data_IF_527738949878
#
_entry.id   IF_527738949878
#
_cell.length_a   1.000
_cell.length_b   1.000
_cell.length_c   1.000
_cell.angle_alpha   90.00
_cell.angle_beta   90.00
_cell.angle_gamma   90.00
#
_symmetry.space_group_name_H-M   'P 1'
#
loop_
_entity.id
_entity.type
_entity.pdbx_description
1 polymer ?
#
# COMPACT_ATOMS: atom_id res chain seq x y z
N UNK A 1 5.99 8.97 6.09
CA UNK A 1 7.07 8.21 6.91
C UNK A 1 5.98 7.17 7.51
N UNK A 2 5.97 5.63 7.11
CA UNK A 2 4.58 4.58 7.15
C UNK A 2 5.26 3.20 7.36
N UNK A 3 4.87 2.21 7.23
CA UNK A 3 5.16 0.26 6.94
C UNK A 3 3.89 0.07 6.97
N UNK A 4 3.51 -0.55 5.24
CA UNK A 4 2.36 -1.11 5.07
C UNK A 4 3.15 -2.73 4.57
N UNK A 5 2.01 -3.89 4.33
CA UNK A 5 2.20 -5.17 3.82
C UNK A 5 0.83 -5.24 3.30
N UNK A 6 1.03 -6.16 1.76
CA UNK A 6 0.46 -7.05 1.49
C UNK A 6 0.88 -8.28 1.36
N UNK A 7 -0.22 -9.12 1.77
CA UNK A 7 -0.05 -11.16 1.79
C UNK A 7 -0.86 -11.47 0.86
N UNK A 8 -0.65 -12.07 -0.33
CA UNK A 8 -1.23 -12.09 -1.59
C UNK A 8 -1.19 -14.50 -0.76
N UNK A 9 -1.80 -15.12 -0.57
CA UNK A 9 -1.85 -16.37 -0.25
C UNK A 9 -3.26 -17.35 -1.13
N UNK A 10 -3.09 -18.82 -1.20
CA UNK A 10 -4.20 -19.38 -1.96
C UNK A 10 -5.72 -19.08 -1.95
N UNK A 11 -6.10 -18.61 0.04
CA UNK A 11 -7.31 -18.66 0.10
C UNK A 11 -7.86 -17.27 0.09
N UNK A 12 -6.63 -15.79 0.20
CA UNK A 12 -6.90 -15.03 0.06
C UNK A 12 -5.84 -13.74 -0.02
N UNK A 13 -6.30 -12.25 0.32
CA UNK A 13 -5.14 -11.09 0.35
C UNK A 13 -5.46 -10.71 1.17
N UNK A 14 -4.43 -10.37 2.64
CA UNK A 14 -3.84 -9.66 3.59
C UNK A 14 -3.79 -8.42 3.47
N UNK A 15 -4.14 -7.00 3.59
CA UNK A 15 -3.44 -5.38 3.86
C UNK A 15 -3.73 -5.52 4.89
N UNK A 16 -2.00 -4.60 5.55
CA UNK A 16 -1.89 -4.39 7.14
C UNK A 16 -1.14 -2.99 6.81
N UNK A 17 -1.39 -1.70 7.40
CA UNK A 17 -0.85 -0.70 7.69
C UNK A 17 -0.55 -0.09 9.13
N UNK A 18 0.19 0.56 9.78
CA UNK A 18 0.65 1.24 10.84
C UNK A 18 -0.39 2.50 10.54
N UNK A 19 -0.14 3.38 11.97
CA UNK A 19 -1.12 4.41 11.96
C UNK A 19 -0.09 5.79 12.43
N UNK A 20 0.75 5.42 12.30
CA UNK A 20 2.05 7.64 12.70
C UNK A 20 2.28 7.87 11.52
N UNK A 21 1.29 9.06 11.23
CA UNK A 21 1.85 9.89 9.97
C UNK A 21 2.69 11.34 10.59
N UNK A 22 4.06 11.49 10.04
CA UNK A 22 4.95 12.26 10.33
C UNK A 22 4.76 13.51 9.31
N UNK A 23 3.94 14.81 9.71
CA UNK A 23 4.38 15.97 8.46
C UNK A 23 6.01 16.62 8.80
N UNK A 24 6.67 16.71 7.80
CA UNK A 24 7.89 17.61 7.71
C UNK A 24 7.23 18.91 7.11
N UNK A 25 8.41 19.87 7.62
CA UNK A 25 8.56 21.63 7.57
C UNK A 25 9.72 22.01 8.06
N UNK A 26 9.70 23.06 7.77
CA UNK A 26 10.60 24.10 8.14
C UNK A 26 9.72 24.76 9.48
N UNK A 27 10.34 25.31 10.85
CA UNK A 27 10.22 26.48 11.70
C UNK A 27 10.93 27.57 11.61
N UNK A 28 10.24 28.49 10.77
CA UNK A 28 11.58 29.98 11.52
C UNK A 28 11.11 30.30 12.57
N UNK A 29 11.81 30.46 13.96
CA UNK A 29 11.96 31.31 14.91
C UNK A 29 12.98 32.87 14.76
N UNK A 30 12.15 33.30 15.73
CA UNK A 30 12.41 34.98 15.81
C UNK A 30 13.96 35.32 15.22
N UNK A 31 14.51 34.66 15.81
CA UNK A 31 15.83 34.70 15.34
C UNK A 31 16.73 34.56 14.39
N UNK A 32 16.17 33.51 13.16
CA UNK A 32 15.65 33.37 11.87
C UNK A 32 16.74 31.62 11.85
N UNK A 33 16.49 31.33 12.95
CA UNK A 33 17.41 29.79 12.51
C UNK A 33 16.35 28.69 12.67
N UNK A 34 16.29 28.22 10.78
CA UNK A 34 15.60 27.22 10.29
C UNK A 34 16.30 25.94 10.94
N UNK A 35 14.95 25.30 11.71
CA UNK A 35 15.10 23.71 12.19
C UNK A 35 14.35 23.24 10.91
N UNK A 36 14.97 22.37 10.34
CA UNK A 36 14.39 21.22 9.05
C UNK A 36 13.89 20.04 9.72
N UNK A 37 12.66 19.44 9.87
CA UNK A 37 12.27 18.33 10.24
C UNK A 37 11.08 18.05 10.61
N UNK A 38 11.16 17.17 11.32
CA UNK A 38 9.52 15.88 11.46
C UNK A 38 8.85 17.61 12.36
N UNK A 39 7.50 18.13 11.84
CA UNK A 39 6.84 19.19 12.47
C UNK A 39 5.89 18.54 13.27
N UNK A 40 5.30 17.57 13.22
CA UNK A 40 4.52 16.68 13.92
C UNK A 40 4.41 15.89 13.50
N UNK A 41 4.17 14.41 14.73
CA UNK A 41 3.17 13.49 14.27
C UNK A 41 1.72 13.30 14.48
N UNK A 42 0.71 12.10 13.82
CA UNK A 42 0.15 12.14 14.56
C UNK A 42 0.00 10.62 14.09
N UNK A 43 -1.05 9.96 15.45
CA UNK A 43 -0.64 8.80 15.24
C UNK A 43 -2.14 7.58 14.74
N UNK A 44 -3.07 8.39 14.51
CA UNK A 44 -4.70 7.82 14.11
C UNK A 44 -4.47 7.96 12.21
N UNK A 45 -3.69 7.95 12.04
CA UNK A 45 -3.43 8.19 10.30
C UNK A 45 -3.77 6.93 9.16
N UNK A 46 -4.93 6.92 8.65
CA UNK A 46 -5.05 5.83 7.84
C UNK A 46 -4.41 5.90 6.59
N UNK A 47 -3.99 4.56 6.47
CA UNK A 47 -3.05 3.85 5.39
C UNK A 47 -3.41 2.83 4.61
N UNK A 48 -4.45 2.13 5.34
CA UNK A 48 -5.57 1.24 4.63
C UNK A 48 -6.93 1.83 4.80
N UNK A 49 -7.65 1.52 3.41
CA UNK A 49 -8.69 1.72 2.67
C UNK A 49 -9.59 0.86 2.01
N UNK A 50 -10.72 0.78 2.17
CA UNK A 50 -11.61 -0.07 1.75
C UNK A 50 -12.36 0.64 0.43
N UNK A 51 -12.21 0.46 -0.62
CA UNK A 51 -12.88 0.90 -1.90
C UNK A 51 -14.00 0.64 -2.32
N UNK A 52 -15.35 1.82 -1.72
CA UNK A 52 -15.93 1.93 -1.89
C UNK A 52 -17.01 0.66 -1.21
N UNK A 53 -17.45 -0.26 -2.06
CA UNK A 53 -17.90 -1.39 -1.88
C UNK A 53 -17.41 -3.04 -2.58
N UNK A 54 -16.86 -2.32 -3.51
CA UNK A 54 -15.63 -3.30 -3.88
C UNK A 54 -14.67 -4.06 -3.42
N UNK A 55 -14.46 -5.78 -3.63
CA UNK A 55 -13.45 -6.28 -2.63
C UNK A 55 -12.15 -5.72 -3.29
N UNK A 56 -11.97 -4.59 -2.92
CA UNK A 56 -10.79 -3.84 -3.63
C UNK A 56 -10.40 -2.89 -2.05
N UNK A 57 -9.00 -2.89 -1.56
CA UNK A 57 -8.62 -2.18 -0.64
C UNK A 57 -7.08 -1.58 -1.34
N UNK A 58 -6.95 -0.31 -0.51
CA UNK A 58 -5.53 0.32 -0.87
C UNK A 58 -4.69 0.63 0.58
N UNK A 59 -3.57 0.58 0.23
CA UNK A 59 -2.34 1.10 1.33
C UNK A 59 -1.56 2.46 0.62
N UNK A 60 -1.38 3.11 1.45
CA UNK A 60 -0.31 4.56 1.22
C UNK A 60 0.56 4.59 1.95
N UNK A 61 1.74 5.07 1.44
CA UNK A 61 2.96 5.50 1.85
C UNK A 61 3.63 6.41 1.46
N UNK A 62 4.28 7.37 1.80
CA UNK A 62 5.13 8.76 1.39
C UNK A 62 4.37 9.46 2.69
N UNK A 63 4.42 10.81 1.37
CA UNK A 63 3.86 12.08 1.26
C UNK A 63 2.50 11.75 2.23
N UNK A 64 2.06 12.78 3.66
CA UNK A 64 0.79 12.31 3.82
C UNK A 64 -0.08 13.19 3.54
N UNK A 65 0.41 14.37 2.50
CA UNK A 65 -0.63 15.29 2.07
C UNK A 65 -0.72 15.74 0.61
N UNK A 66 -1.70 16.36 0.07
CA UNK A 66 -0.80 16.99 -1.21
C UNK A 66 -1.79 18.42 -0.99
N UNK A 67 -1.19 19.37 -1.09
CA UNK A 67 -1.60 21.00 -0.86
C UNK A 67 -2.20 20.55 0.69
N UNK A 68 -3.37 20.98 0.99
CA UNK A 68 -4.31 20.94 1.95
C UNK A 68 -5.33 19.43 2.66
N UNK A 69 -5.03 18.32 1.62
CA UNK A 69 -5.95 17.42 1.42
C UNK A 69 -4.92 16.02 1.96
N UNK A 70 -5.43 15.35 2.79
CA UNK A 70 -4.50 13.99 2.81
C UNK A 70 -4.84 12.97 1.74
N UNK A 71 -4.10 12.15 1.47
CA UNK A 71 -4.01 11.44 0.59
C UNK A 71 -5.12 9.97 0.77
N UNK A 72 -5.35 9.56 2.07
CA UNK A 72 -7.02 9.36 1.90
C UNK A 72 -8.01 9.95 1.59
N UNK A 73 -7.99 11.57 1.82
CA UNK A 73 -9.19 12.41 1.34
C UNK A 73 -9.44 12.35 -0.38
N UNK A 74 -8.24 12.08 -0.95
CA UNK A 74 -7.97 12.17 -2.45
C UNK A 74 -8.83 10.66 -2.91
N UNK A 75 -8.57 9.73 -2.01
CA UNK A 75 -8.69 8.14 -2.22
C UNK A 75 -10.52 8.34 -2.38
N UNK A 76 -11.10 8.44 -1.39
CA UNK A 76 -12.07 8.74 -1.16
C UNK A 76 -12.97 9.91 -2.02
N UNK A 77 -12.52 10.58 -2.58
CA UNK A 77 -13.31 11.55 -3.18
C UNK A 77 -13.73 10.94 -4.80
N UNK A 78 -12.42 9.82 -5.20
CA UNK A 78 -12.08 9.31 -6.61
C UNK A 78 -13.09 8.15 -5.78
N UNK A 79 -13.33 7.64 -5.11
CA UNK A 79 -14.17 6.53 -4.74
C UNK A 79 -15.36 6.48 -4.64
N UNK A 80 -15.89 8.16 -4.65
CA UNK A 80 -17.52 8.61 -4.30
C UNK A 80 -17.49 9.11 -5.97
N UNK A 81 -16.68 8.57 -6.63
CA UNK A 81 -17.06 9.02 -8.40
C UNK A 81 -17.08 7.37 -8.77
N UNK A 82 -17.10 6.85 -8.19
CA UNK A 82 -17.04 5.16 -8.52
C UNK A 82 -18.54 4.90 -8.78
N UNK A 83 -19.09 3.70 -9.85
CA UNK A 83 -20.60 3.59 -9.52
C UNK A 83 -20.41 2.22 -8.06
N UNK A 84 -21.60 1.77 -7.69
CA UNK A 84 -21.82 1.24 -6.25
C UNK A 84 -22.19 -0.47 -7.11
N UNK A 85 -21.12 -1.28 -6.18
CA UNK A 85 -21.90 -2.78 -6.79
C UNK A 85 -23.35 -2.81 -6.46
N UNK A 86 -23.65 -2.40 -5.13
CA UNK A 86 -24.79 -3.02 -4.71
C UNK A 86 -25.86 -2.18 -5.51
N UNK A 87 -25.79 -1.22 -5.85
CA UNK A 87 -26.45 -0.17 -6.93
C UNK A 87 -26.63 -0.84 -7.75
N UNK A 88 -26.03 -1.61 -8.70
CA UNK A 88 -26.01 -1.67 -9.66
C UNK A 88 -26.24 -3.43 -10.04
N UNK A 89 -26.05 -3.90 -8.81
CA UNK A 89 -26.54 -5.43 -8.78
C UNK A 89 -28.47 -5.12 -8.82
N UNK A 90 -28.65 -4.28 -7.90
CA UNK A 90 -29.66 -4.04 -7.72
C UNK A 90 -30.89 -3.65 -8.84
N UNK A 91 -29.90 -2.47 -9.95
CA UNK A 91 -30.81 -1.88 -11.21
C UNK A 91 -30.90 -3.30 -11.99
N UNK A 92 -29.73 -4.51 -12.16
CA UNK A 92 -29.71 -5.72 -12.81
C UNK A 92 -31.00 -6.25 -12.06
N UNK A 93 -31.04 -6.69 -10.66
CA UNK A 93 -32.11 -7.35 -10.11
C UNK A 93 -33.79 -7.03 -10.46
N UNK A 94 -33.68 -5.77 -10.75
CA UNK A 94 -35.48 -4.99 -11.08
C UNK A 94 -35.19 -5.40 -12.17
N UNK A 95 -34.45 -4.86 -13.23
CA UNK A 95 -34.51 -5.29 -14.58
C UNK A 95 -35.02 -6.64 -14.74
N UNK A 96 -34.49 -7.64 -14.04
CA UNK A 96 -34.94 -9.12 -14.22
C UNK A 96 -36.15 -9.26 -13.90
N UNK A 97 -36.81 -8.40 -12.44
CA UNK A 97 -38.14 -8.66 -12.46
C UNK A 97 -39.17 -8.19 -13.32
N UNK A 98 -38.79 -7.15 -14.21
CA UNK A 98 -39.39 -6.95 -15.09
C UNK A 98 -39.49 -7.92 -16.45
N UNK A 99 -39.51 -8.77 -16.48
CA UNK A 99 -39.19 -9.84 -17.44
C UNK A 99 -38.14 -9.04 -18.70
N UNK A 100 -37.05 -8.25 -18.42
CA UNK A 100 -35.78 -7.95 -19.03
C UNK A 100 -35.33 -9.03 -19.57
N UNK A 101 -34.68 -9.67 -21.04
CA UNK A 101 -33.62 -10.54 -20.88
C UNK A 101 -31.94 -9.77 -20.63
N UNK A 102 -32.31 -10.33 -19.18
CA UNK A 102 -30.64 -10.14 -18.77
C UNK A 102 -29.86 -11.14 -17.64
N UNK A 103 -30.24 -12.25 -18.09
CA UNK A 103 -29.59 -13.28 -17.55
C UNK A 103 -27.89 -13.53 -17.89
N UNK A 104 -27.69 -12.49 -18.83
CA UNK A 104 -26.03 -12.35 -18.68
C UNK A 104 -25.35 -11.18 -18.32
N UNK A 105 -26.25 -9.93 -18.15
CA UNK A 105 -25.74 -8.72 -17.27
C UNK A 105 -25.15 -8.63 -16.19
N UNK A 106 -23.89 -8.74 -16.17
CA UNK A 106 -23.50 -8.58 -14.48
C UNK A 106 -22.75 -7.15 -14.61
N UNK A 107 -22.81 -6.29 -13.61
CA UNK A 107 -21.30 -5.27 -14.15
C UNK A 107 -19.96 -5.81 -13.63
N UNK A 108 -19.81 -5.71 -14.98
CA UNK A 108 -17.94 -6.06 -14.55
C UNK A 108 -17.34 -4.63 -14.00
N UNK A 109 -15.97 -5.17 -13.36
CA UNK A 109 -15.25 -4.08 -12.84
C UNK A 109 -13.53 -4.96 -13.00
N UNK A 110 -12.52 -4.35 -13.11
CA UNK A 110 -11.08 -4.36 -13.17
C UNK A 110 -10.55 -3.72 -12.22
N UNK A 111 -9.93 -4.52 -11.09
CA UNK A 111 -8.49 -3.66 -10.12
C UNK A 111 -8.04 -2.70 -11.21
N UNK A 112 -7.30 -3.71 -11.76
CA UNK A 112 -6.41 -2.25 -13.34
C UNK A 112 -6.89 -1.29 -13.67
N UNK A 113 -7.97 -1.44 -14.13
CA UNK A 113 -9.08 -0.03 -14.63
C UNK A 113 -9.06 1.19 -13.80
N UNK A 114 -9.63 0.77 -12.17
CA UNK A 114 -9.79 1.02 -10.91
C UNK A 114 -8.76 1.83 -10.61
N UNK A 115 -7.43 0.96 -10.64
CA UNK A 115 -6.01 1.56 -10.52
C UNK A 115 -5.72 2.60 -11.25
N UNK A 116 -5.90 2.60 -12.08
CA UNK A 116 -5.28 3.69 -13.31
C UNK A 116 -6.45 4.72 -13.28
N UNK A 117 -7.74 4.71 -12.61
CA UNK A 117 -8.51 5.95 -12.65
C UNK A 117 -7.84 6.27 -11.53
N UNK A 118 -7.55 6.11 -10.63
CA UNK A 118 -6.73 6.64 -9.36
C UNK A 118 -5.78 7.12 -9.09
N UNK A 119 -4.69 6.62 -10.31
CA UNK A 119 -3.61 7.21 -10.90
C UNK A 119 -3.82 8.21 -10.89
N UNK A 120 -4.42 8.62 -12.17
CA UNK A 120 -5.09 9.64 -12.87
C UNK A 120 -5.72 10.50 -12.24
N UNK A 121 -6.59 10.68 -11.10
CA UNK A 121 -7.13 11.69 -10.22
C UNK A 121 -6.08 12.15 -9.32
N UNK A 122 -4.84 11.10 -8.86
CA UNK A 122 -4.27 11.32 -7.76
C UNK A 122 -3.01 12.59 -8.48
N UNK A 123 -2.05 11.99 -9.36
CA UNK A 123 -1.67 12.79 -10.18
C UNK A 123 -1.85 14.27 -11.03
N UNK A 124 -3.16 14.47 -11.61
CA UNK A 124 -3.67 15.66 -11.14
C UNK A 124 -3.62 16.46 -10.29
N UNK A 125 -4.17 16.21 -8.89
CA UNK A 125 -3.74 16.66 -7.73
C UNK A 125 -1.95 16.62 -7.42
N UNK A 126 -1.77 15.92 -7.60
CA UNK A 126 -0.38 16.19 -7.35
C UNK A 126 0.73 17.09 -8.10
N UNK A 127 0.91 17.26 -9.83
CA UNK A 127 0.99 18.08 -10.52
C UNK A 127 0.63 19.40 -10.34
N UNK A 128 -0.38 19.70 -9.76
CA UNK A 128 -1.37 21.08 -9.36
C UNK A 128 -0.52 21.71 -8.25
N UNK A 129 -0.07 20.28 -7.33
CA UNK A 129 0.45 21.22 -5.87
C UNK A 129 2.06 21.80 -6.31
N UNK A 130 2.91 20.37 -7.04
CA UNK A 130 4.33 19.98 -7.10
C UNK A 130 4.51 20.07 -8.54
N UNK A 131 3.98 21.67 -9.64
CA UNK A 131 4.54 21.76 -10.74
C UNK A 131 5.75 22.58 -10.20
N UNK A 132 6.05 23.03 -9.74
CA UNK A 132 7.32 23.82 -9.65
C UNK A 132 8.61 23.41 -9.01
N UNK A 133 7.70 22.28 -8.28
CA UNK A 133 9.36 21.75 -7.52
C UNK A 133 10.26 20.63 -8.57
N UNK A 134 11.16 20.80 -8.72
CA UNK A 134 11.97 19.68 -9.28
C UNK A 134 12.20 18.58 -9.17
N UNK A 135 11.86 17.69 -10.35
CA UNK A 135 11.40 16.61 -10.12
C UNK A 135 11.95 15.53 -8.90
N UNK A 136 13.74 15.87 -9.03
CA UNK A 136 14.61 15.24 -8.10
C UNK A 136 14.20 15.33 -6.04
N UNK A 137 13.48 16.64 -6.23
CA UNK A 137 12.60 17.25 -4.59
C UNK A 137 11.32 16.93 -4.63
N UNK A 138 10.74 16.55 -5.67
CA UNK A 138 9.41 16.09 -5.32
C UNK A 138 9.05 15.00 -4.51
N UNK A 139 8.01 14.94 -3.85
CA UNK A 139 8.16 14.12 -2.47
C UNK A 139 7.37 12.58 -2.69
N UNK A 140 7.74 11.51 -2.57
CA UNK A 140 7.50 10.62 -3.26
C UNK A 140 6.05 10.06 -2.65
N UNK A 141 5.15 9.07 -3.44
CA UNK A 141 3.96 8.73 -3.18
C UNK A 141 3.88 7.79 -3.85
N UNK A 142 3.88 6.67 -2.80
CA UNK A 142 3.30 5.46 -3.68
C UNK A 142 1.78 5.01 -2.74
N UNK A 143 0.87 4.11 -3.53
CA UNK A 143 -0.09 3.88 -2.94
C UNK A 143 -0.38 2.09 -3.62
N UNK A 144 -0.81 1.34 -2.83
CA UNK A 144 -0.65 -0.32 -3.59
C UNK A 144 -2.27 -0.50 -3.62
N UNK A 145 -2.96 -0.31 -4.35
CA UNK A 145 -4.77 -1.23 -4.68
C UNK A 145 -4.19 -2.27 -5.11
N UNK A 146 -5.45 -3.24 -4.48
CA UNK A 146 -5.42 -4.76 -4.19
C UNK A 146 -6.54 -5.29 -4.16
N UNK A 147 -7.09 -6.19 -5.25
CA UNK A 147 -8.39 -6.95 -4.80
C UNK A 147 -8.90 -8.04 -6.00
N UNK A 148 -9.89 -7.83 -5.96
CA UNK A 148 -10.91 -8.78 -6.97
C UNK A 148 -10.97 -8.29 -8.15
N UNK A 149 -10.82 -8.48 -9.00
CA UNK A 149 -11.56 -7.96 -10.48
C UNK A 149 -12.62 -9.08 -10.90
N UNK A 150 -13.30 -8.94 -10.94
CA UNK A 150 -14.85 -9.38 -11.69
C UNK A 150 -14.70 -10.89 -11.88
N UNK A 151 -15.36 -11.77 -11.55
CA UNK A 151 -14.97 -13.42 -11.83
C UNK A 151 -13.94 -13.79 -11.85
N UNK A 152 -12.62 -13.11 -11.17
CA UNK A 152 -11.32 -13.40 -10.69
C UNK A 152 -11.36 -14.39 -9.60
N UNK A 153 -10.56 -15.39 -9.69
CA UNK A 153 -10.37 -16.63 -8.11
C UNK A 153 -9.45 -15.95 -7.41
N UNK A 154 -7.87 -15.50 -8.20
CA UNK A 154 -7.00 -14.48 -7.37
C UNK A 154 -6.90 -13.20 -7.21
N UNK A 155 -6.35 -12.55 -6.72
CA UNK A 155 -6.58 -11.13 -6.50
C UNK A 155 -5.23 -10.76 -7.20
N UNK A 156 -5.26 -9.00 -7.77
CA UNK A 156 -4.89 -8.48 -8.69
C UNK A 156 -4.08 -7.80 -7.85
N UNK A 157 -2.70 -6.75 -7.56
CA UNK A 157 -2.11 -6.01 -7.24
C UNK A 157 -1.29 -4.92 -7.78
N UNK A 158 -1.84 -4.24 -7.87
CA UNK A 158 -1.35 -2.70 -8.94
C UNK A 158 -0.65 -1.28 -7.83
N UNK A 159 0.43 -1.72 -8.15
CA UNK A 159 1.67 -0.20 -7.32
C UNK A 159 1.07 1.15 -7.84
N UNK A 160 1.40 2.21 -7.80
CA UNK A 160 1.18 3.28 -8.44
C UNK A 160 2.18 3.88 -7.55
N UNK A 161 3.29 4.74 -8.57
CA UNK A 161 4.33 5.19 -7.77
C UNK A 161 4.49 6.47 -8.42
N UNK A 162 4.30 7.83 -7.60
CA UNK A 162 4.43 9.42 -7.59
C UNK A 162 5.94 9.74 -7.02
N UNK A 163 6.62 10.69 -8.26
CA UNK A 163 6.35 11.51 -8.75
C UNK A 163 6.48 11.20 -10.37
N UNK A 164 6.24 12.16 -11.62
CA UNK A 164 6.14 12.12 -12.85
C UNK A 164 7.03 11.34 -13.74
N UNK A 165 6.98 10.66 -14.78
CA UNK A 165 5.66 10.13 -14.76
C UNK A 165 5.57 9.43 -13.79
N UNK A 166 4.20 9.35 -13.35
CA UNK A 166 3.27 8.45 -12.63
C UNK A 166 3.50 7.21 -13.24
N UNK A 167 3.65 6.20 -11.93
CA UNK A 167 4.34 4.52 -12.77
C UNK A 167 2.70 3.72 -12.21
N UNK A 168 2.27 2.47 -13.46
CA UNK A 168 1.61 1.68 -12.77
C UNK A 168 2.31 0.77 -13.44
N UNK A 169 2.07 -0.13 -11.88
CA UNK A 169 3.07 -1.41 -12.00
C UNK A 169 2.54 -2.67 -11.81
N UNK A 170 1.69 -3.62 -12.20
CA UNK A 170 1.35 -4.95 -11.95
C UNK A 170 2.36 -5.83 -11.16
N UNK A 171 1.46 -6.11 -9.97
CA UNK A 171 2.46 -6.78 -8.57
C UNK A 171 2.46 -8.14 -8.63
N UNK A 172 2.88 -8.78 -8.47
CA UNK A 172 3.12 -10.57 -8.57
C UNK A 172 2.11 -10.91 -9.28
N UNK A 173 2.04 -10.88 -10.83
CA UNK A 173 1.15 -11.17 -11.94
C UNK A 173 1.38 -12.86 -11.74
N UNK A 174 0.74 -12.88 -12.49
CA UNK A 174 0.57 -14.63 -12.88
C UNK A 174 1.81 -15.03 -13.61
N UNK A 175 2.35 -16.35 -13.27
CA UNK A 175 3.24 -16.87 -14.15
C UNK A 175 3.42 -18.01 -14.70
N UNK A 176 3.04 -18.38 -15.93
CA UNK A 176 2.74 -18.93 -16.59
C UNK A 176 1.62 -19.82 -16.31
N UNK A 177 0.46 -18.93 -16.02
CA UNK A 177 -0.49 -18.82 -15.85
C UNK A 177 -1.43 -19.43 -14.52
N UNK A 178 -0.20 -19.44 -13.66
CA UNK A 178 0.14 -19.82 -12.13
C UNK A 178 -0.21 -18.68 -11.23
N UNK A 179 -1.24 -18.42 -10.56
CA UNK A 179 -1.05 -17.51 -9.41
C UNK A 179 0.06 -17.21 -8.22
N UNK A 180 0.74 -16.24 -8.60
CA UNK A 180 2.32 -15.60 -7.80
C UNK A 180 1.50 -15.54 -6.23
N UNK A 181 2.05 -16.04 -5.22
CA UNK A 181 1.82 -16.12 -4.01
C UNK A 181 2.76 -15.39 -3.60
N UNK A 182 2.90 -14.59 -2.29
CA UNK A 182 3.75 -13.85 -1.64
C UNK A 182 3.75 -12.38 -0.94
N UNK A 183 4.65 -11.97 -0.42
CA UNK A 183 4.43 -10.78 0.77
C UNK A 183 4.90 -9.37 -0.07
N UNK A 184 4.35 -8.23 0.44
CA UNK A 184 4.90 -7.14 -0.48
C UNK A 184 5.16 -5.96 0.52
N UNK A 185 6.17 -5.62 0.91
CA UNK A 185 6.26 -4.28 1.73
C UNK A 185 6.60 -3.19 1.71
N UNK A 186 6.11 -1.50 2.09
CA UNK A 186 6.51 -0.60 1.54
C UNK A 186 6.41 0.69 2.66
N UNK A 187 7.28 1.63 2.42
CA UNK A 187 7.80 2.55 3.08
C UNK A 187 8.95 2.17 4.00
N UNK A 188 9.03 1.85 5.51
CA UNK A 188 10.47 1.93 6.08
C UNK A 188 10.36 0.33 6.29
N UNK A 189 10.92 -0.25 5.23
CA UNK A 189 11.04 -1.43 5.03
C UNK A 189 12.39 -2.38 5.99
N UNK A 190 13.33 -1.22 6.27
CA UNK A 190 14.89 -2.06 6.34
C UNK A 190 14.90 -3.20 7.26
N UNK A 191 14.37 -3.03 8.63
CA UNK A 191 13.76 -4.05 9.76
C UNK A 191 13.65 -5.51 8.80
N UNK A 192 12.09 -5.32 8.26
CA UNK A 192 11.99 -6.28 7.22
C UNK A 192 12.73 -7.06 6.11
N UNK A 193 13.36 -5.63 5.82
CA UNK A 193 14.55 -6.45 4.64
C UNK A 193 15.58 -7.22 5.36
N UNK A 194 16.14 -6.39 6.41
CA UNK A 194 16.94 -7.46 6.82
C UNK A 194 16.71 -8.58 7.66
N UNK A 195 15.38 -8.69 8.35
CA UNK A 195 15.16 -10.13 8.58
C UNK A 195 14.39 -11.12 7.88
N UNK A 196 13.81 -10.95 6.79
CA UNK A 196 13.73 -11.80 5.80
C UNK A 196 14.51 -11.81 4.19
N UNK A 197 15.01 -11.03 3.79
CA UNK A 197 16.00 -11.27 2.87
C UNK A 197 17.78 -11.45 3.40
N UNK A 198 18.16 -11.29 4.73
CA UNK A 198 19.28 -11.18 5.17
C UNK A 198 20.36 -10.10 4.71
N UNK A 199 19.82 -9.01 4.35
CA UNK A 199 20.68 -8.17 4.38
C UNK A 199 20.15 -6.77 4.21
N UNK A 200 21.08 -6.28 3.91
CA UNK A 200 20.71 -4.14 4.07
C UNK A 200 21.23 -3.52 2.97
N UNK A 201 20.33 -2.73 2.43
CA UNK A 201 20.75 -1.93 1.43
C UNK A 201 22.03 -0.95 1.82
N UNK A 202 21.94 -0.56 2.62
CA UNK A 202 23.41 0.47 3.26
C UNK A 202 24.75 -0.80 3.28
N UNK A 203 24.44 -1.66 3.98
CA UNK A 203 25.86 -2.94 3.67
C UNK A 203 25.79 -3.53 2.12
N UNK A 204 25.25 -3.29 1.58
CA UNK A 204 25.19 -3.39 0.09
C UNK A 204 25.95 -2.41 -0.48
N UNK A 205 25.58 -0.98 -0.65
CA UNK A 205 26.91 0.03 -0.89
C UNK A 205 28.00 -0.19 -0.56
N UNK A 206 27.83 -0.34 0.97
CA UNK A 206 29.55 -0.15 1.64
C UNK A 206 30.30 -1.16 0.83
N UNK A 207 29.61 -2.37 0.80
CA UNK A 207 30.59 -3.78 0.37
C UNK A 207 30.61 -3.19 -1.18
N UNK A 208 29.63 -3.11 -2.33
CA UNK A 208 29.69 -2.60 -3.38
C UNK A 208 30.89 -1.30 -3.74
N UNK A 209 31.39 -0.55 -3.10
CA UNK A 209 32.04 0.89 -3.33
C UNK A 209 33.40 0.53 -2.95
N UNK A 210 33.75 -0.64 -1.51
CA UNK A 210 34.52 -0.84 -1.24
C UNK A 210 35.52 -1.79 -2.15
N UNK A 211 35.02 -2.63 -2.07
CA UNK A 211 35.74 -4.10 -2.83
C UNK A 211 35.48 -3.58 -4.79
N UNK A 212 34.45 -2.93 -4.85
CA UNK A 212 34.35 -2.64 -6.45
C UNK A 212 33.48 -3.55 -7.23
N UNK A 213 32.87 -4.27 -6.28
CA UNK A 213 32.05 -5.50 -6.79
C UNK A 213 30.38 -4.68 -6.87
N UNK A 214 30.14 -6.01 -8.12
CA UNK A 214 28.29 -5.06 -8.82
C UNK A 214 27.28 -5.56 -7.20
N UNK A 215 26.70 -4.61 -7.44
CA UNK A 215 25.72 -4.59 -5.64
C UNK A 215 24.80 -5.62 -6.26
N UNK A 216 24.16 -6.22 -7.45
CA UNK A 216 23.53 -7.67 -8.05
C UNK A 216 24.26 -8.74 -7.49
N UNK A 217 25.50 -8.70 -8.11
CA UNK A 217 26.42 -10.19 -7.13
C UNK A 217 26.54 -10.16 -5.61
N UNK A 218 26.57 -9.50 -4.59
CA UNK A 218 26.56 -9.52 -3.86
C UNK A 218 24.99 -9.68 -3.38
N UNK A 219 23.89 -9.39 -4.01
CA UNK A 219 22.48 -9.94 -3.89
C UNK A 219 22.62 -11.57 -3.99
N UNK A 220 23.22 -11.41 -5.29
CA UNK A 220 23.36 -13.21 -5.69
C UNK A 220 24.21 -14.11 -4.18
N UNK A 221 24.78 -13.38 -3.56
CA UNK A 221 26.00 -14.20 -3.08
C UNK A 221 24.92 -14.35 -1.51
N UNK A 222 23.89 -13.33 -1.02
CA UNK A 222 23.21 -13.11 0.17
C UNK A 222 21.83 -13.94 0.21
N UNK A 223 21.54 -14.85 -1.51
CA UNK A 223 19.92 -15.09 -1.47
C UNK A 223 20.23 -16.16 -0.48
N UNK A 224 20.98 -16.97 0.01
CA UNK A 224 20.64 -17.99 0.95
C UNK A 224 20.62 -17.69 2.23
N UNK A 225 20.49 -16.28 2.62
CA UNK A 225 20.58 -15.84 3.81
C UNK A 225 18.51 -15.70 3.98
N UNK A 226 18.36 -15.53 2.99
CA UNK A 226 16.45 -15.32 3.06
C UNK A 226 15.58 -16.34 3.54
N UNK A 227 15.06 -16.28 4.43
CA UNK A 227 14.14 -17.26 4.99
C UNK A 227 12.80 -17.40 4.15
N UNK A 228 12.98 -18.67 3.61
CA UNK A 228 11.72 -19.30 2.50
C UNK A 228 10.77 -19.13 3.42
N UNK A 229 9.23 -18.48 2.89
CA UNK A 229 7.86 -18.79 3.53
C UNK A 229 7.10 -19.20 2.73
N UNK A 230 6.88 -20.32 2.66
CA UNK A 230 5.55 -20.63 1.90
C UNK A 230 4.70 -20.56 1.84
N UNK A 231 3.67 -19.17 0.85
CA UNK A 231 2.88 -18.70 1.14
C UNK A 231 1.74 -19.36 0.07
N UNK A 232 2.25 -20.67 -0.74
CA UNK A 232 1.23 -20.75 -1.52
C UNK A 232 0.22 -22.12 -0.52
N UNK A 233 1.02 -22.35 0.77
CA UNK A 233 0.09 -23.11 2.09
C UNK A 233 0.03 -22.86 2.91
N UNK A 234 -0.12 -21.57 2.86
CA UNK A 234 -0.24 -20.74 3.86
C UNK A 234 -1.93 -20.10 4.30
N UNK A 235 -2.19 -20.82 5.41
CA UNK A 235 -4.07 -20.65 5.60
C UNK A 235 -3.92 -19.14 6.01
N UNK A 236 -5.09 -18.26 5.53
CA UNK A 236 -5.58 -16.76 5.90
C UNK A 236 -5.35 -16.13 6.99
N UNK A 237 -5.83 -17.09 8.11
CA UNK A 237 -4.76 -16.75 9.52
C UNK A 237 -3.84 -16.38 9.66
N UNK A 238 -2.90 -17.41 9.53
CA UNK A 238 -1.68 -17.43 9.09
C UNK A 238 -1.03 -15.84 8.31
N UNK A 239 -1.60 -16.10 7.30
CA UNK A 239 -1.04 -14.42 6.65
C UNK A 239 -1.62 -13.08 7.36
N UNK A 240 -2.32 -13.42 8.15
CA UNK A 240 -2.64 -12.14 9.12
C UNK A 240 -1.79 -11.84 9.80
N UNK A 241 -1.27 -13.43 10.79
CA UNK A 241 -0.32 -13.17 11.38
C UNK A 241 1.06 -12.68 11.16
N UNK A 242 1.10 -13.39 9.84
CA UNK A 242 2.18 -12.49 9.20
C UNK A 242 2.56 -11.46 8.83
N UNK A 243 1.37 -10.89 8.68
CA UNK A 243 1.59 -9.05 8.01
C UNK A 243 1.70 -8.38 9.25
N UNK A 244 1.54 -8.78 10.40
CA UNK A 244 0.94 -8.08 11.72
C UNK A 244 2.47 -8.46 12.15
N UNK A 245 2.78 -9.56 12.44
CA UNK A 245 4.13 -10.09 12.53
C UNK A 245 5.65 -8.84 11.78
N UNK A 246 5.38 -8.25 10.73
CA UNK A 246 6.17 -7.98 9.90
C UNK A 246 6.27 -6.23 10.21
N UNK A 247 4.86 -6.08 10.17
CA UNK A 247 4.54 -4.74 11.17
C UNK A 247 5.30 -4.22 12.35
N UNK A 248 5.11 -5.09 13.20
CA UNK A 248 5.51 -5.11 14.62
C UNK A 248 7.09 -4.82 14.44
N UNK A 249 8.22 -5.69 13.13
CA UNK A 249 9.23 -5.49 13.37
C UNK A 249 9.55 -4.36 13.10
N UNK A 250 9.30 -3.80 11.94
CA UNK A 250 9.31 -2.21 11.28
C UNK A 250 9.06 -1.31 12.85
N UNK A 251 8.38 -1.35 13.51
CA UNK A 251 7.94 -0.79 14.31
C UNK A 251 8.50 -0.59 15.52
N UNK A 252 8.91 -2.02 15.85
CA UNK A 252 9.76 -2.42 16.69
C UNK A 252 11.13 -1.37 17.11
N UNK A 253 11.64 -2.22 15.40
CA UNK A 253 12.95 -1.34 14.94
C UNK A 253 13.00 0.47 15.63
N UNK A 254 11.80 0.96 14.84
CA UNK A 254 11.64 2.57 15.28
C UNK A 254 11.33 3.36 16.67
N UNK A 255 11.15 2.09 17.07
CA UNK A 255 10.84 2.26 18.64
C UNK A 255 12.23 2.52 19.43
N UNK A 256 12.91 1.39 19.33
CA UNK A 256 13.79 1.19 20.32
C UNK A 256 15.69 1.63 19.77
N UNK A 257 15.70 2.32 18.47
CA UNK A 257 16.88 2.65 17.74
C UNK A 257 16.69 4.33 17.89
N UNK A 258 17.95 4.88 18.09
CA UNK A 258 18.26 6.70 18.07
C UNK A 258 17.40 6.90 16.77
N UNK A 259 16.29 8.16 17.09
CA UNK A 259 15.67 8.90 15.86
C UNK A 259 14.28 8.81 16.49
N UNK A 260 13.27 9.72 15.64
CA UNK A 260 12.35 10.11 15.64
C UNK A 260 11.09 8.65 15.34
N UNK A 261 10.65 8.39 16.22
CA UNK A 261 9.25 7.07 15.96
C UNK A 261 9.01 7.40 14.50
N UNK A 262 8.96 6.84 13.17
CA UNK A 262 8.68 7.62 12.29
C UNK A 262 7.21 6.46 11.75
N UNK A 263 7.18 5.21 12.39
CA UNK A 263 5.72 4.38 12.33
C UNK A 263 5.36 3.88 13.66
N UNK A 264 4.14 3.45 14.26
CA UNK A 264 3.48 2.94 15.40
C UNK A 264 2.37 2.87 15.23
N UNK A 265 2.03 2.86 16.16
CA UNK A 265 0.07 2.99 16.86
C UNK A 265 -0.78 1.35 16.78
N UNK A 266 -2.02 1.66 16.22
CA UNK A 266 -2.54 0.46 16.32
C UNK A 266 -2.26 -0.24 15.10
N UNK A 267 -2.37 -1.44 14.77
CA UNK A 267 -2.41 -1.61 12.87
C UNK A 267 -3.60 -1.90 12.73
N UNK A 268 -4.40 -1.47 11.62
CA UNK A 268 -5.03 -1.34 11.04
C UNK A 268 -4.84 -2.72 9.65
N UNK A 269 -5.69 -3.35 9.70
CA UNK A 269 -5.70 -5.43 9.11
C UNK A 269 -7.13 -5.45 8.20
N UNK A 270 -6.75 -5.56 7.03
CA UNK A 270 -8.04 -6.19 6.54
C UNK A 270 -7.58 -7.51 5.51
N UNK A 271 -8.78 -8.27 5.47
CA UNK A 271 -8.70 -9.51 4.44
C UNK A 271 -9.52 -9.07 3.36
N UNK A 272 -9.13 -9.71 2.24
CA UNK A 272 -9.96 -9.53 1.16
C UNK A 272 -10.31 -10.69 0.37
N UNK A 273 -11.15 -11.46 -0.14
CA UNK A 273 -11.36 -12.28 -0.89
C UNK A 273 -12.52 -12.18 -1.92
N UNK A 274 -12.97 -13.09 -2.68
CA UNK A 274 -13.33 -12.64 -3.83
C UNK A 274 -14.42 -11.92 -3.95
N UNK A 275 -15.34 -11.57 -3.08
CA UNK A 275 -16.37 -11.10 -3.28
C UNK A 275 -17.15 -10.38 -1.48
N UNK A 276 -15.44 -10.21 -1.00
CA UNK A 276 -16.22 -9.63 0.47
C UNK A 276 -14.89 -8.77 0.84
N UNK A 277 -14.46 -7.43 1.23
CA UNK A 277 -13.66 -6.80 1.85
C UNK A 277 -14.16 -6.84 3.60
N UNK A 278 -13.16 -7.44 4.47
CA UNK A 278 -13.42 -7.74 5.93
C UNK A 278 -12.69 -6.85 6.88
N UNK A 279 -12.41 -5.80 8.02
CA UNK A 279 -11.78 -5.49 8.69
C UNK A 279 -11.22 -6.42 9.51
N UNK A 280 -10.46 -7.08 9.47
CA UNK A 280 -10.10 -8.13 10.82
C UNK A 280 -9.45 -6.72 12.55
N UNK A 281 -9.50 -5.60 11.86
CA UNK A 281 -8.90 -4.84 12.90
C UNK A 281 -8.86 -3.66 12.40
N UNK A 282 -9.75 -2.85 12.85
CA UNK A 282 -9.93 -1.43 12.50
C UNK A 282 -9.40 0.03 13.51
N UNK A 283 -8.72 0.68 13.41
CA UNK A 283 -8.63 1.62 14.81
C UNK A 283 -10.31 2.35 14.80
N UNK A 284 -10.89 2.29 16.06
CA UNK A 284 -11.83 2.83 16.52
C UNK A 284 -11.76 4.56 16.59
N UNK A 285 -12.96 5.52 16.46
CA UNK A 285 -12.21 6.92 17.01
C UNK A 285 -12.76 6.85 18.47
N UNK A 286 -11.89 7.19 19.43
CA UNK A 286 -12.18 7.21 20.91
C UNK A 286 -12.11 8.81 21.77
N UNK A 287 -12.64 8.83 22.94
CA UNK A 287 -12.51 9.90 23.42
C UNK A 287 -11.74 9.87 24.57
#
# INVERSE_FOLDING_TARGET
MTIVVSVKVSEGLVLAGDSTAAMHGTIRNENGVQAGGILKTYDHARKLSHMKDYPVGTLTWGISQIGSRTVESLIKEFEYGLPSLEEENEKIRERRMRGENVESISYEYDVGEISQGLLEHVTSSYDGEFSDVPDESKPPLGILVSGYSFGKFFPDQWLLNLPSPGTLQELRPDIDEKPSFGANWFGLTDAIVRLHWGRDDQALDILSKRFEVDREEIIGLLNPLQYPVPFEGMPLQDAIDYAVYLINVAIGRFRFVVGAPLCGGEIDVAVIIPNSFSWVRKKSWKL
#
